data_IF_793926703035
#
_entry.id   IF_793926703035
#
_cell.length_a   1.000
_cell.length_b   1.000
_cell.length_c   1.000
_cell.angle_alpha   90.00
_cell.angle_beta   90.00
_cell.angle_gamma   90.00
#
_symmetry.space_group_name_H-M   'P 1'
#
loop_
_entity.id
_entity.type
_entity.pdbx_description
1 polymer ?
#
# COMPACT_ATOMS: atom_id res chain seq x y z
N UNK A 1 -19.90 5.38 -12.75
CA UNK A 1 -20.27 4.36 -12.28
C UNK A 1 -21.28 4.18 -11.11
N UNK A 2 -21.55 5.30 -10.48
CA UNK A 2 -22.62 5.08 -9.62
C UNK A 2 -23.96 5.26 -10.48
N UNK A 3 -24.04 6.49 -11.41
CA UNK A 3 -24.94 7.08 -12.47
C UNK A 3 -25.44 5.54 -13.14
N UNK A 4 -24.95 4.51 -13.54
CA UNK A 4 -25.18 3.16 -14.29
C UNK A 4 -25.76 1.89 -12.99
N UNK A 5 -25.07 2.22 -12.12
CA UNK A 5 -25.67 2.09 -10.68
C UNK A 5 -26.99 2.03 -10.26
N UNK A 6 -27.25 3.57 -10.54
CA UNK A 6 -28.44 3.79 -10.26
C UNK A 6 -30.01 3.62 -11.61
N UNK A 7 -29.62 3.49 -12.21
CA UNK A 7 -30.07 2.87 -13.47
C UNK A 7 -30.60 1.37 -12.96
N UNK A 8 -30.06 1.17 -12.81
CA UNK A 8 -30.74 -0.70 -11.82
C UNK A 8 -31.82 -0.97 -11.18
N UNK A 9 -31.83 0.46 -10.20
CA UNK A 9 -32.77 0.47 -8.78
C UNK A 9 -33.39 1.27 -8.62
N UNK A 10 -34.63 1.45 -7.65
CA UNK A 10 -35.38 2.46 -7.85
C UNK A 10 -34.91 2.33 -5.72
N UNK A 11 -35.37 4.01 -5.73
CA UNK A 11 -35.24 3.84 -4.13
C UNK A 11 -35.42 5.28 -3.95
N UNK A 12 -35.95 6.01 -2.49
CA UNK A 12 -36.37 7.09 -2.31
C UNK A 12 -35.18 8.34 -2.66
N UNK A 13 -35.73 9.28 -3.74
CA UNK A 13 -34.88 9.92 -3.91
C UNK A 13 -33.66 11.14 -2.70
N UNK A 14 -34.76 11.51 -1.62
CA UNK A 14 -34.20 11.55 -0.29
C UNK A 14 -33.18 10.63 0.48
N UNK A 15 -33.13 9.82 0.09
CA UNK A 15 -31.93 8.33 0.12
C UNK A 15 -30.56 8.36 -0.61
N UNK A 16 -30.98 9.50 -1.81
CA UNK A 16 -29.84 9.46 -2.87
C UNK A 16 -28.24 9.39 -2.73
N UNK A 17 -28.43 10.55 -1.35
CA UNK A 17 -27.30 11.18 -0.95
C UNK A 17 -26.33 9.76 0.10
N UNK A 18 -27.38 9.15 0.95
CA UNK A 18 -26.85 7.99 1.48
C UNK A 18 -26.77 6.92 0.92
N UNK A 19 -27.25 6.52 -0.22
CA UNK A 19 -27.07 5.42 -0.89
C UNK A 19 -25.62 5.91 -2.19
N UNK A 20 -25.65 6.72 -2.45
CA UNK A 20 -24.13 7.15 -3.38
C UNK A 20 -23.03 7.20 -2.76
N UNK A 21 -22.97 7.72 -0.92
CA UNK A 21 -22.10 7.62 -0.05
C UNK A 21 -21.83 5.86 0.13
N UNK A 22 -22.81 5.32 0.37
CA UNK A 22 -22.51 4.27 0.57
C UNK A 22 -22.16 3.28 -0.53
N UNK A 23 -22.87 3.15 -1.85
CA UNK A 23 -21.90 2.93 -3.14
C UNK A 23 -20.22 3.10 -3.13
N UNK A 24 -20.03 4.37 -3.15
CA UNK A 24 -18.75 5.17 -3.11
C UNK A 24 -17.66 4.44 -1.83
N UNK A 25 -17.85 4.29 -0.69
CA UNK A 25 -17.23 4.00 0.44
C UNK A 25 -16.92 2.19 -0.29
N UNK A 26 -17.92 1.40 -0.36
CA UNK A 26 -18.13 0.29 -0.86
C UNK A 26 -17.28 -0.33 -2.06
N UNK A 27 -17.15 0.69 -2.92
CA UNK A 27 -15.94 0.80 -4.32
C UNK A 27 -14.72 0.96 -3.86
N UNK A 28 -14.64 2.01 -2.87
CA UNK A 28 -13.46 2.15 -2.24
C UNK A 28 -12.59 1.33 -1.45
N UNK A 29 -13.27 0.51 -0.52
CA UNK A 29 -12.79 -0.52 0.06
C UNK A 29 -12.62 -1.82 -0.88
N UNK A 30 -13.57 -2.34 -1.96
CA UNK A 30 -13.61 -2.97 -2.83
C UNK A 30 -12.56 -3.20 -3.41
N UNK A 31 -11.85 -1.95 -3.77
CA UNK A 31 -10.43 -1.26 -4.71
C UNK A 31 -9.80 -1.16 -4.10
N UNK A 32 -9.69 -1.25 -2.68
CA UNK A 32 -8.50 -1.02 -1.87
C UNK A 32 -8.29 -2.64 -1.76
N UNK A 33 -9.15 -3.55 -1.38
CA UNK A 33 -8.75 -4.76 -0.97
C UNK A 33 -8.16 -5.55 -2.38
N UNK A 34 -8.67 -5.38 -3.63
CA UNK A 34 -8.37 -6.07 -5.36
C UNK A 34 -6.98 -5.48 -5.67
N UNK A 35 -6.67 -4.16 -4.78
CA UNK A 35 -5.10 -3.73 -5.30
C UNK A 35 -4.22 -4.22 -4.50
N UNK A 36 -4.73 -4.88 -3.04
CA UNK A 36 -3.60 -4.86 -2.19
C UNK A 36 -3.37 -6.70 -2.74
N UNK A 37 -4.68 -7.01 -3.38
CA UNK A 37 -4.52 -8.94 -3.62
C UNK A 37 -3.59 -8.78 -5.08
N UNK A 38 -3.41 -7.73 -6.49
CA UNK A 38 -3.06 -7.89 -7.11
C UNK A 38 -1.37 -7.54 -6.88
N UNK A 39 -1.07 -6.62 -6.09
CA UNK A 39 0.05 -6.28 -5.43
C UNK A 39 0.87 -7.39 -4.86
N UNK A 40 0.20 -8.34 -4.24
CA UNK A 40 0.26 -9.65 -3.43
C UNK A 40 1.13 -10.79 -4.37
N UNK A 41 -0.16 -10.50 -5.48
CA UNK A 41 0.57 -11.35 -7.15
C UNK A 41 1.80 -10.86 -7.14
N UNK A 42 1.69 -9.83 -7.51
CA UNK A 42 2.68 -9.14 -8.20
C UNK A 42 4.34 -9.70 -7.61
N UNK A 43 4.10 -9.18 -5.93
CA UNK A 43 5.65 -9.70 -5.16
C UNK A 43 5.83 -10.69 -5.59
N UNK A 44 4.65 -12.17 -5.54
CA UNK A 44 5.22 -13.61 -5.46
C UNK A 44 5.94 -13.81 -6.55
N UNK A 45 5.30 -13.22 -7.71
CA UNK A 45 5.66 -13.56 -9.24
C UNK A 45 7.67 -12.32 -9.18
N UNK A 46 7.77 -11.62 -8.60
CA UNK A 46 8.52 -11.09 -8.48
C UNK A 46 9.77 -11.68 -7.71
N UNK A 47 9.34 -12.45 -6.59
CA UNK A 47 10.24 -13.70 -5.82
C UNK A 47 10.35 -14.37 -6.68
N UNK A 48 9.78 -15.31 -7.26
CA UNK A 48 9.25 -16.22 -8.29
C UNK A 48 10.77 -16.18 -9.23
N UNK A 49 11.18 -14.87 -9.57
CA UNK A 49 12.27 -14.37 -10.55
C UNK A 49 13.27 -14.34 -10.07
N UNK A 50 13.61 -14.25 -8.69
CA UNK A 50 14.49 -14.32 -7.80
C UNK A 50 15.03 -12.94 -7.47
N UNK A 51 13.55 -11.95 -7.51
CA UNK A 51 13.60 -10.46 -6.93
C UNK A 51 14.24 -10.54 -5.23
N UNK A 52 14.47 -9.86 -4.53
CA UNK A 52 14.35 -9.70 -2.76
C UNK A 52 13.82 -8.54 -3.03
N UNK A 53 12.19 -8.77 -2.90
CA UNK A 53 11.32 -7.58 -2.02
C UNK A 53 11.40 -7.18 -0.33
N UNK A 54 11.60 -6.12 -0.57
CA UNK A 54 11.48 -5.40 1.04
C UNK A 54 10.32 -5.42 1.57
N UNK A 55 10.35 -6.17 2.66
CA UNK A 55 8.68 -6.24 2.96
C UNK A 55 8.08 -4.51 3.97
N UNK A 56 8.74 -3.52 3.94
CA UNK A 56 8.82 -1.98 3.89
C UNK A 56 9.59 -1.61 2.78
N UNK A 57 8.60 -0.36 2.43
CA UNK A 57 9.26 0.37 0.83
C UNK A 57 8.64 -0.27 -0.05
N UNK A 58 8.44 1.08 -1.62
CA UNK A 58 7.69 0.31 -2.37
C UNK A 58 9.00 0.24 -3.21
N UNK A 59 8.85 -1.05 -3.43
CA UNK A 59 9.85 -2.04 -4.74
C UNK A 59 9.17 -1.58 -6.12
N UNK A 60 8.46 -0.39 -6.40
CA UNK A 60 8.43 0.08 -7.43
C UNK A 60 8.53 -0.24 -8.64
N UNK A 61 9.89 -0.25 -8.66
CA UNK A 61 10.47 -0.30 -10.45
C UNK A 61 10.67 -1.63 -10.32
N UNK A 62 10.56 -2.95 -9.76
CA UNK A 62 10.33 -3.97 -9.79
C UNK A 62 9.47 -4.58 -10.39
N UNK A 63 8.19 -4.34 -9.15
CA UNK A 63 6.83 -4.62 -9.09
C UNK A 63 6.65 -3.94 -10.94
N UNK A 64 6.57 -2.96 -11.25
CA UNK A 64 5.79 -1.92 -11.94
C UNK A 64 6.16 -3.27 -13.83
N UNK A 65 7.35 -4.37 -13.44
CA UNK A 65 7.59 -5.03 -14.44
C UNK A 65 6.44 -6.92 -14.27
N UNK A 66 5.87 -7.05 -13.03
CA UNK A 66 4.71 -8.07 -13.11
C UNK A 66 4.10 -7.65 -12.04
N UNK A 67 3.08 -7.66 -13.49
CA UNK A 67 1.70 -7.05 -13.89
C UNK A 67 1.11 -8.69 -13.44
N UNK A 68 -0.07 -8.13 -12.50
CA UNK A 68 -1.01 -9.56 -12.37
C UNK A 68 -1.78 -9.62 -13.61
N UNK A 69 -2.23 -11.10 -13.58
CA UNK A 69 -2.93 -11.39 -14.74
C UNK A 69 -4.38 -10.62 -15.38
N UNK A 70 -4.50 -10.54 -14.00
CA UNK A 70 -6.26 -9.95 -14.01
C UNK A 70 -6.36 -7.98 -14.20
N UNK A 71 -5.43 -7.66 -14.04
CA UNK A 71 -5.07 -5.92 -14.55
C UNK A 71 -4.33 -5.65 -15.77
N UNK A 72 -4.75 -4.97 -16.48
CA UNK A 72 -4.39 -4.73 -18.05
C UNK A 72 -3.03 -3.80 -17.78
N UNK A 73 -1.85 -4.54 -18.28
CA UNK A 73 -0.44 -3.33 -18.45
C UNK A 73 -0.73 -1.89 -18.23
N UNK A 74 -1.33 -1.54 -18.79
CA UNK A 74 -1.65 0.26 -19.15
C UNK A 74 -2.40 0.53 -17.98
N UNK A 75 -2.81 0.06 -17.46
CA UNK A 75 -3.83 -0.15 -15.48
C UNK A 75 -2.95 0.06 -15.14
N UNK A 76 -1.95 -1.09 -14.97
CA UNK A 76 -1.45 -1.01 -13.77
C UNK A 76 -0.01 0.11 -13.43
N UNK A 77 0.61 -0.10 -14.70
CA UNK A 77 1.94 0.60 -14.92
C UNK A 77 1.64 2.20 -14.26
N UNK A 78 0.86 3.09 -14.49
CA UNK A 78 0.00 4.33 -13.42
C UNK A 78 -0.03 4.07 -12.35
N UNK A 79 -0.85 2.65 -11.89
CA UNK A 79 -1.70 2.86 -10.16
C UNK A 79 -0.64 1.98 -10.30
N UNK A 80 0.27 1.64 -9.52
CA UNK A 80 1.26 1.24 -9.04
C UNK A 80 1.56 2.10 -7.24
N UNK A 81 1.20 3.53 -7.68
CA UNK A 81 0.67 3.70 -6.25
C UNK A 81 -1.10 3.16 -5.59
N UNK A 82 -1.54 2.37 -5.95
CA UNK A 82 -2.88 1.24 -5.94
C UNK A 82 -3.08 1.30 -4.63
N UNK A 83 -3.48 2.44 -3.87
CA UNK A 83 -3.66 2.35 -2.60
C UNK A 83 -2.09 2.29 -1.75
N UNK A 84 -1.57 3.38 -1.45
CA UNK A 84 -0.33 3.39 -0.23
C UNK A 84 -0.56 2.23 0.51
N UNK A 85 0.06 1.18 0.64
CA UNK A 85 0.27 0.77 1.84
C UNK A 85 -0.78 1.43 3.78
N UNK A 86 -1.80 1.07 3.71
CA UNK A 86 -2.08 2.07 5.06
C UNK A 86 -1.22 2.20 5.78
N UNK A 87 -1.64 3.13 6.57
CA UNK A 87 -0.69 3.77 7.89
C UNK A 87 -0.17 2.43 8.94
N UNK A 88 -1.51 1.81 9.19
CA UNK A 88 -1.41 1.21 10.01
C UNK A 88 -1.07 -0.16 9.58
N UNK A 89 -1.07 -0.94 8.73
CA UNK A 89 -0.44 -2.00 8.00
C UNK A 89 1.22 -1.69 7.69
N UNK A 90 1.80 0.03 6.97
CA UNK A 90 3.20 0.31 7.37
C UNK A 90 3.92 0.44 8.70
N UNK A 91 2.71 0.56 9.98
CA UNK A 91 3.28 0.06 11.69
C UNK A 91 3.32 -0.92 11.88
N UNK A 92 2.28 -2.13 11.18
CA UNK A 92 2.27 -3.53 12.14
C UNK A 92 3.54 -4.01 11.23
N UNK A 93 3.57 -3.99 9.75
CA UNK A 93 5.45 -4.54 8.71
C UNK A 93 6.55 -3.77 9.83
N UNK A 94 6.49 -2.49 10.22
CA UNK A 94 7.55 -2.13 10.85
C UNK A 94 7.63 -2.71 12.61
N UNK A 95 6.71 -2.67 13.03
CA UNK A 95 6.54 -3.11 14.61
C UNK A 95 7.15 -4.69 14.03
N UNK A 96 6.61 -6.00 12.96
CA UNK A 96 7.18 -6.90 12.90
C UNK A 96 8.53 -7.04 12.38
N UNK A 97 9.39 -5.63 11.86
CA UNK A 97 10.54 -6.32 11.79
C UNK A 97 11.59 -5.50 13.37
N UNK A 98 11.01 -4.44 13.91
CA UNK A 98 11.84 -3.95 14.98
C UNK A 98 11.79 -4.69 16.63
N UNK A 99 10.81 -5.46 16.42
CA UNK A 99 10.21 -6.14 17.68
C UNK A 99 9.69 -5.47 18.85
N UNK A 100 9.10 -4.14 18.67
CA UNK A 100 8.80 -2.67 19.65
C UNK A 100 7.89 -2.01 18.30
N UNK A 101 7.02 -0.96 19.04
CA UNK A 101 6.31 -0.41 18.31
C UNK A 101 6.98 0.72 17.89
N UNK A 102 6.14 1.45 16.32
CA UNK A 102 7.69 2.13 15.53
C UNK A 102 6.88 3.66 15.98
N UNK A 103 7.39 4.17 16.44
CA UNK A 103 7.17 6.16 16.46
C UNK A 103 6.46 6.45 15.09
N UNK A 104 5.80 7.33 14.87
CA UNK A 104 5.69 7.95 14.10
C UNK A 104 6.82 8.46 12.68
N UNK A 105 7.85 8.95 13.58
CA UNK A 105 9.02 9.31 13.16
C UNK A 105 9.94 8.02 12.11
N UNK A 106 9.66 7.29 12.86
CA UNK A 106 10.18 6.10 12.15
C UNK A 106 9.46 5.60 10.84
N UNK A 107 8.06 5.48 11.19
CA UNK A 107 7.02 5.13 9.45
C UNK A 107 7.49 6.13 8.76
N UNK A 108 7.59 7.66 8.80
CA UNK A 108 7.95 8.57 8.03
C UNK A 108 9.44 8.50 7.78
N UNK A 109 10.26 8.56 8.11
CA UNK A 109 11.56 7.85 7.64
C UNK A 109 11.94 6.73 6.80
N UNK A 110 11.06 5.38 6.42
CA UNK A 110 10.73 4.27 6.08
C UNK A 110 10.29 4.62 5.17
N UNK A 111 9.12 5.50 4.81
CA UNK A 111 8.23 4.94 3.92
C UNK A 111 8.52 6.14 2.83
N UNK A 112 9.39 7.57 3.36
CA UNK A 112 9.44 8.47 2.26
C UNK A 112 10.65 9.14 2.45
N UNK A 113 11.51 8.33 2.84
CA UNK A 113 13.36 8.72 2.74
C UNK A 113 13.63 7.23 1.91
N UNK A 114 13.99 7.23 0.86
CA UNK A 114 15.19 6.48 -0.29
C UNK A 114 16.90 7.05 0.76
N UNK A 115 16.53 6.02 2.27
CA UNK A 115 18.32 6.23 2.88
C UNK A 115 19.05 5.95 2.06
N UNK A 116 19.83 6.76 1.97
CA UNK A 116 21.42 5.99 1.71
C UNK A 116 21.80 5.30 2.66
N UNK A 117 23.25 4.25 1.79
CA UNK A 117 23.42 2.96 2.08
C UNK A 117 23.91 3.25 3.86
N UNK A 118 24.44 4.36 4.05
CA UNK A 118 24.90 4.57 5.43
C UNK A 118 24.09 5.03 6.68
N UNK A 119 22.57 5.11 6.37
CA UNK A 119 21.24 5.45 6.79
C UNK A 119 20.41 4.03 7.45
N UNK A 120 20.97 3.14 6.12
CA UNK A 120 20.23 1.70 6.53
C UNK A 120 20.41 0.88 7.78
N UNK A 121 21.76 1.47 7.94
CA UNK A 121 22.62 0.77 9.09
C UNK A 121 21.76 0.87 10.18
N UNK A 122 20.70 2.10 10.64
CA UNK A 122 19.93 2.32 11.27
C UNK A 122 18.81 1.54 11.80
N UNK A 123 18.30 0.74 10.74
CA UNK A 123 17.18 -0.32 10.48
C UNK A 123 17.43 -1.68 10.80
N UNK A 124 18.81 -2.12 10.47
CA UNK A 124 19.44 -2.92 10.64
C UNK A 124 20.01 -3.53 12.00
N UNK A 125 19.83 -2.29 12.89
CA UNK A 125 20.29 -2.46 14.16
C UNK A 125 21.80 -2.30 14.48
N UNK A 126 22.14 -1.86 13.41
CA UNK A 126 24.20 -1.72 13.15
C UNK A 126 24.38 -0.52 14.00
N UNK A 127 23.40 0.63 14.00
CA UNK A 127 23.93 1.65 15.16
C UNK A 127 23.19 1.75 15.69
N UNK A 128 23.41 1.35 16.90
CA UNK A 128 22.66 2.16 18.48
C UNK A 128 21.87 3.68 18.12
N UNK A 129 20.84 3.49 18.91
CA UNK A 129 20.16 4.72 18.50
C UNK A 129 21.25 5.50 19.64
N UNK A 130 21.46 6.59 18.90
CA UNK A 130 22.05 7.85 19.38
C UNK A 130 20.75 9.00 20.17
N UNK A 131 21.12 8.64 21.86
CA UNK A 131 19.56 9.40 22.56
C UNK A 131 19.99 10.83 22.21
N UNK A 132 19.10 11.40 21.43
CA UNK A 132 19.20 12.95 21.38
C UNK A 132 18.01 13.21 22.68
N UNK A 133 18.87 13.83 23.51
CA UNK A 133 18.75 14.36 24.52
C UNK A 133 18.03 15.81 24.39
N UNK A 134 16.96 16.77 24.17
CA UNK A 134 16.41 17.74 24.41
C UNK A 134 17.18 18.76 25.15
#
# INVERSE_FOLDING_TARGET
>A
MFERFRTQYQWDPNEEGRNREGFENTLKDHYRGRMKDAREASVNSARKAGHVIAKINANFGILANYNPAEIHRDVWRPRHTGGSIGFEEHRLKLKELMGEDPSIIDLYYKTHLILPPNQRKYILGEIKRRRWIL
#
